data_IF_351906152795
#
_entry.id   IF_351906152795
#
_cell.length_a   1.000
_cell.length_b   1.000
_cell.length_c   1.000
_cell.angle_alpha   90.00
_cell.angle_beta   90.00
_cell.angle_gamma   90.00
#
_symmetry.space_group_name_H-M   'P 1'
#
loop_
_entity.id
_entity.type
_entity.pdbx_description
1 polymer ?
#
# COMPACT_ATOMS: atom_id res chain seq x y z
N UNK A 1 10.22 58.85 -20.80
CA UNK A 1 9.33 57.75 -20.25
C UNK A 1 9.57 57.15 -19.07
N UNK A 2 8.57 57.32 -18.24
CA UNK A 2 9.02 56.65 -16.97
C UNK A 2 8.81 55.73 -16.46
N UNK A 3 9.94 54.91 -15.65
CA UNK A 3 9.85 53.22 -15.63
C UNK A 3 10.91 53.41 -13.54
N UNK A 4 9.43 53.73 -13.36
CA UNK A 4 9.71 53.84 -11.73
C UNK A 4 8.33 54.15 -11.34
N UNK A 5 8.09 52.48 -10.97
CA UNK A 5 6.73 52.10 -10.07
C UNK A 5 6.21 50.68 -9.67
N UNK A 6 7.42 50.11 -9.46
CA UNK A 6 7.47 48.58 -9.41
C UNK A 6 8.08 47.81 -8.05
N UNK A 7 8.60 48.84 -7.34
CA UNK A 7 9.34 48.66 -5.68
C UNK A 7 8.94 48.61 -4.20
N UNK A 8 7.31 48.89 -4.29
CA UNK A 8 7.03 49.07 -2.37
C UNK A 8 5.94 48.54 -2.68
N UNK A 9 5.85 47.29 -2.41
CA UNK A 9 4.94 46.30 -2.03
C UNK A 9 5.35 44.98 -1.10
N UNK A 10 6.50 44.57 -1.16
CA UNK A 10 7.28 43.38 -0.21
C UNK A 10 7.76 43.28 0.99
N UNK A 11 7.44 44.96 2.01
CA UNK A 11 8.01 44.09 3.15
C UNK A 11 7.69 44.59 4.31
N UNK A 12 6.13 43.98 4.41
CA UNK A 12 5.41 44.20 5.70
C UNK A 12 4.64 42.80 5.93
N UNK A 13 4.77 41.42 5.40
CA UNK A 13 4.13 40.51 5.80
C UNK A 13 5.08 39.60 6.97
N UNK A 14 4.40 40.28 7.84
CA UNK A 14 4.88 39.79 9.67
C UNK A 14 4.92 38.43 9.42
N UNK A 15 5.75 37.50 9.32
CA UNK A 15 6.20 35.88 8.66
C UNK A 15 5.01 35.15 9.81
N UNK A 16 3.70 34.67 9.66
CA UNK A 16 3.01 33.82 10.44
C UNK A 16 3.36 32.73 10.75
N UNK A 17 4.15 31.40 10.04
CA UNK A 17 4.45 30.66 9.19
C UNK A 17 4.87 29.70 10.43
N UNK A 18 5.64 29.51 11.24
CA UNK A 18 5.43 28.42 12.23
C UNK A 18 4.69 27.93 12.93
N UNK A 19 3.90 28.60 13.15
CA UNK A 19 2.48 28.36 14.01
C UNK A 19 1.64 27.20 13.40
N UNK A 20 1.42 27.60 11.65
CA UNK A 20 1.08 26.64 10.95
C UNK A 20 1.13 25.23 10.50
N UNK A 21 2.74 25.33 10.43
CA UNK A 21 3.19 24.46 10.32
C UNK A 21 2.99 23.01 11.16
N UNK A 22 2.81 23.65 12.63
CA UNK A 22 2.67 22.95 13.74
C UNK A 22 1.48 22.17 13.75
N UNK A 23 0.01 23.18 13.17
CA UNK A 23 -1.11 22.27 13.72
C UNK A 23 -1.61 21.13 11.79
N UNK A 24 -0.40 21.40 11.02
CA UNK A 24 -1.03 20.64 10.18
C UNK A 24 -0.11 19.74 10.43
N UNK A 25 0.93 19.56 11.07
CA UNK A 25 1.69 18.10 11.64
C UNK A 25 0.89 17.26 12.59
N UNK A 26 0.46 17.85 13.64
CA UNK A 26 -0.32 17.76 14.37
C UNK A 26 -1.76 16.83 13.65
N UNK A 27 -2.36 17.45 12.47
CA UNK A 27 -3.65 16.81 11.75
C UNK A 27 -3.26 15.55 11.12
N UNK A 28 -1.81 16.06 10.28
CA UNK A 28 -1.62 14.17 9.42
C UNK A 28 -1.07 13.36 10.21
N UNK A 29 -0.52 14.02 11.13
CA UNK A 29 -0.20 12.68 12.34
C UNK A 29 -1.63 11.94 12.83
N UNK A 30 -2.30 12.69 13.22
CA UNK A 30 -3.64 12.27 14.07
C UNK A 30 -4.79 11.59 13.11
N UNK A 31 -4.75 11.61 11.50
CA UNK A 31 -5.27 11.02 10.88
C UNK A 31 -4.98 9.57 10.17
N UNK A 32 -3.36 9.96 10.21
CA UNK A 32 -2.70 8.39 9.75
C UNK A 32 -2.41 7.34 10.81
N UNK A 33 -2.25 7.81 11.80
CA UNK A 33 -2.40 7.38 13.10
C UNK A 33 -3.88 6.68 13.26
N UNK A 34 -4.96 7.43 13.12
CA UNK A 34 -5.86 6.83 13.36
C UNK A 34 -6.75 6.25 12.56
N UNK A 35 -6.45 6.22 11.44
CA UNK A 35 -6.77 5.46 10.48
C UNK A 35 -6.11 4.07 10.62
N UNK A 36 -4.96 4.11 10.25
CA UNK A 36 -4.12 2.96 10.29
C UNK A 36 -4.33 2.18 11.22
N UNK A 37 -4.35 2.58 12.61
CA UNK A 37 -5.03 1.75 13.54
C UNK A 37 -6.88 1.57 13.73
N UNK A 38 -7.35 1.34 13.00
CA UNK A 38 -8.77 1.38 12.53
C UNK A 38 -8.76 0.07 11.56
N UNK A 39 -8.05 0.30 10.39
CA UNK A 39 -7.40 -0.30 9.48
C UNK A 39 -6.61 -2.16 9.97
N UNK A 40 -5.71 -1.51 10.57
CA UNK A 40 -4.52 -2.90 10.93
C UNK A 40 -4.92 -3.48 11.92
N UNK A 41 -5.76 -2.83 12.94
CA UNK A 41 -6.33 -3.41 14.38
C UNK A 41 -7.39 -3.65 14.76
N UNK A 42 -8.06 -2.80 14.57
CA UNK A 42 -9.76 -2.49 15.00
C UNK A 42 -10.45 -3.24 13.95
N UNK A 43 -10.14 -3.54 12.70
CA UNK A 43 -10.96 -3.97 11.67
C UNK A 43 -10.88 -5.91 11.51
N UNK A 44 -9.46 -6.45 11.59
CA UNK A 44 -9.35 -7.61 11.97
C UNK A 44 -9.93 -8.21 13.21
N UNK A 45 -9.55 -7.44 14.63
CA UNK A 45 -10.29 -7.39 15.76
C UNK A 45 -12.10 -7.55 15.82
N UNK A 46 -12.47 -6.52 15.05
CA UNK A 46 -14.15 -6.53 14.49
C UNK A 46 -14.66 -7.59 14.11
N UNK A 47 -13.48 -7.83 13.05
CA UNK A 47 -13.93 -9.34 12.20
C UNK A 47 -14.02 -10.29 12.83
N UNK A 48 -12.73 -10.81 13.62
CA UNK A 48 -12.47 -11.97 14.51
C UNK A 48 -14.23 -11.71 15.43
N UNK A 49 -14.25 -10.61 16.43
CA UNK A 49 -15.52 -10.76 17.46
C UNK A 49 -16.96 -11.27 16.96
N UNK A 50 -16.80 -10.72 15.04
CA UNK A 50 -18.21 -11.09 14.71
C UNK A 50 -18.08 -12.27 14.45
N UNK A 51 -17.27 -13.12 14.09
CA UNK A 51 -17.08 -14.75 13.94
C UNK A 51 -17.19 -15.38 14.79
N UNK A 52 -17.15 -15.14 15.83
CA UNK A 52 -17.27 -15.36 17.30
C UNK A 52 -18.57 -15.46 17.93
N UNK A 53 -19.29 -13.98 17.76
CA UNK A 53 -20.35 -13.76 18.41
C UNK A 53 -21.39 -13.66 17.73
N UNK A 54 -21.52 -13.99 16.37
CA UNK A 54 -22.66 -13.84 15.12
C UNK A 54 -23.17 -14.75 15.10
N UNK A 55 -24.78 -14.92 15.38
CA UNK A 55 -25.83 -15.46 14.93
C UNK A 55 -25.22 -17.10 13.35
N UNK A 56 -24.96 -18.18 13.96
CA UNK A 56 -24.48 -19.14 12.86
C UNK A 56 -24.94 -18.67 11.29
N UNK A 57 -26.33 -18.31 10.89
CA UNK A 57 -26.41 -17.68 9.77
C UNK A 57 -25.78 -16.55 8.94
N UNK A 58 -24.82 -15.79 10.06
CA UNK A 58 -24.44 -14.82 10.00
C UNK A 58 -22.78 -14.72 9.33
N UNK A 59 -22.24 -16.12 10.15
CA UNK A 59 -20.95 -16.47 10.09
C UNK A 59 -20.30 -16.58 8.59
N UNK A 60 -18.93 -16.58 8.17
CA UNK A 60 -18.33 -17.36 6.88
C UNK A 60 -18.91 -18.74 6.97
N UNK A 61 -19.24 -19.23 5.74
CA UNK A 61 -19.73 -20.80 5.58
C UNK A 61 -19.43 -20.45 4.30
N UNK A 62 -19.39 -22.18 3.63
CA UNK A 62 -18.51 -22.83 2.62
C UNK A 62 -19.38 -22.44 1.86
N UNK A 63 -21.19 -22.49 2.06
CA UNK A 63 -22.01 -22.33 0.88
C UNK A 63 -21.81 -21.12 0.49
N UNK A 64 -22.02 -19.93 1.40
CA UNK A 64 -22.47 -18.37 1.04
C UNK A 64 -21.22 -17.53 1.18
N UNK A 65 -19.93 -17.86 1.27
CA UNK A 65 -18.72 -17.37 1.67
C UNK A 65 -19.19 -16.13 2.75
N UNK A 66 -18.85 -15.32 2.65
CA UNK A 66 -19.13 -14.15 4.10
C UNK A 66 -20.46 -13.40 3.73
N UNK A 67 -20.89 -13.24 4.85
CA UNK A 67 -22.43 -12.24 5.14
C UNK A 67 -22.29 -11.21 4.57
N UNK A 68 -23.25 -11.06 3.90
CA UNK A 68 -23.03 -9.48 3.37
C UNK A 68 -23.43 -8.14 4.39
N UNK A 69 -23.91 -8.85 5.75
CA UNK A 69 -23.82 -7.94 7.01
C UNK A 69 -22.84 -8.05 7.87
N UNK A 70 -21.45 -8.74 6.80
CA UNK A 70 -20.03 -8.48 8.06
C UNK A 70 -19.49 -7.12 6.98
N UNK A 71 -19.61 -7.12 5.87
CA UNK A 71 -19.56 -5.53 5.37
C UNK A 71 -20.19 -4.40 5.99
N UNK A 72 -20.39 -4.76 6.85
CA UNK A 72 -20.86 -3.06 8.23
C UNK A 72 -19.56 -2.79 8.57
N UNK A 73 -18.95 -3.32 9.40
CA UNK A 73 -17.26 -2.87 9.81
C UNK A 73 -16.94 -2.29 8.54
N UNK A 74 -16.92 -2.97 7.59
CA UNK A 74 -15.62 -2.19 6.30
C UNK A 74 -16.58 -0.98 5.61
N UNK A 75 -18.02 -0.85 5.81
CA UNK A 75 -18.81 0.43 5.44
C UNK A 75 -17.98 1.60 6.53
N UNK A 76 -18.52 1.48 7.69
CA UNK A 76 -18.26 1.99 8.96
C UNK A 76 -16.56 2.50 8.88
N UNK A 77 -15.18 1.68 8.08
CA UNK A 77 -14.05 1.66 8.14
C UNK A 77 -13.70 2.86 6.82
N UNK A 78 -14.28 2.27 5.96
CA UNK A 78 -14.34 3.05 4.13
C UNK A 78 -14.96 4.76 4.76
N UNK A 79 -16.33 5.12 5.25
CA UNK A 79 -16.57 6.05 5.37
C UNK A 79 -15.41 7.08 6.83
N UNK A 80 -14.83 6.17 7.50
CA UNK A 80 -13.79 7.06 8.17
C UNK A 80 -12.35 7.50 7.43
N UNK A 81 -12.44 6.30 6.31
CA UNK A 81 -11.35 6.65 5.42
C UNK A 81 -11.39 8.02 4.72
N UNK A 82 -12.59 8.06 3.90
CA UNK A 82 -12.94 9.17 2.96
C UNK A 82 -13.01 10.53 3.73
N UNK A 83 -13.32 10.41 5.25
CA UNK A 83 -13.10 11.52 5.83
C UNK A 83 -11.54 12.07 6.61
N UNK A 84 -10.39 10.97 6.95
CA UNK A 84 -9.06 11.08 7.34
C UNK A 84 -8.54 11.12 6.18
N UNK A 85 -8.73 10.91 5.16
CA UNK A 85 -8.17 11.23 3.42
C UNK A 85 -8.65 12.94 3.08
N UNK A 86 -9.66 13.15 3.15
CA UNK A 86 -9.85 14.53 2.99
C UNK A 86 -9.28 15.11 3.93
N UNK A 87 -9.17 15.01 4.97
CA UNK A 87 -9.03 16.19 6.04
C UNK A 87 -6.94 15.96 5.77
N UNK A 88 -6.38 15.36 5.70
CA UNK A 88 -5.10 15.12 5.32
C UNK A 88 -4.70 15.56 4.41
N UNK A 89 -5.12 14.74 2.97
CA UNK A 89 -5.14 16.06 1.31
C UNK A 89 -4.98 17.47 1.93
N UNK A 90 -6.17 18.07 2.42
CA UNK A 90 -6.62 19.37 2.81
C UNK A 90 -4.94 19.90 3.59
N UNK A 91 -4.87 19.40 4.84
CA UNK A 91 -3.81 19.75 5.34
C UNK A 91 -2.56 19.70 4.44
N UNK A 92 -2.43 18.79 4.19
CA UNK A 92 -1.23 17.94 3.46
C UNK A 92 -0.84 19.84 2.23
N UNK A 93 -1.93 19.83 1.46
CA UNK A 93 -2.06 20.75 0.38
C UNK A 93 -1.86 22.36 0.66
N UNK A 94 -2.02 22.28 2.47
CA UNK A 94 -1.95 23.54 2.95
C UNK A 94 -0.35 24.11 2.90
N UNK A 95 0.58 23.11 3.08
CA UNK A 95 1.98 23.12 3.04
C UNK A 95 2.29 23.61 1.38
N UNK A 96 1.26 23.65 0.55
CA UNK A 96 2.10 23.74 -1.02
C UNK A 96 1.66 25.22 -1.14
N UNK A 97 2.64 25.76 -1.33
CA UNK A 97 2.71 26.93 -1.88
C UNK A 97 2.40 27.02 -3.46
N UNK A 98 1.73 28.26 -3.91
CA UNK A 98 1.02 28.66 -5.10
C UNK A 98 1.63 28.21 -6.18
N UNK A 99 3.12 28.70 -6.41
CA UNK A 99 3.76 28.02 -7.46
C UNK A 99 3.58 26.90 -7.57
N UNK A 100 4.41 25.81 -6.27
CA UNK A 100 4.25 24.64 -6.28
C UNK A 100 2.89 24.01 -6.55
N UNK A 101 1.95 24.40 -6.28
CA UNK A 101 0.24 24.03 -6.71
C UNK A 101 0.42 23.73 -8.50
N UNK A 102 0.85 25.12 -8.68
CA UNK A 102 1.08 25.08 -10.45
C UNK A 102 1.64 23.99 -10.90
N UNK A 103 2.31 23.62 -10.29
CA UNK A 103 3.48 22.31 -10.73
C UNK A 103 2.75 21.60 -10.74
N UNK A 104 2.30 20.99 -9.47
CA UNK A 104 1.93 19.64 -8.77
C UNK A 104 0.67 19.85 -9.85
N UNK A 105 -0.13 20.55 -10.65
CA UNK A 105 -0.99 20.54 -11.19
C UNK A 105 -0.98 20.13 -12.75
N UNK A 106 0.23 20.84 -13.24
CA UNK A 106 0.85 20.52 -14.68
C UNK A 106 1.59 18.79 -14.50
N UNK A 107 1.65 18.54 -13.67
CA UNK A 107 1.69 17.09 -13.33
C UNK A 107 1.07 16.00 -13.00
N UNK A 108 -0.24 16.45 -13.31
CA UNK A 108 -1.42 15.80 -13.04
C UNK A 108 -1.66 15.41 -11.91
N UNK A 109 -1.30 15.71 -10.46
CA UNK A 109 -1.27 14.83 -9.22
C UNK A 109 -2.37 15.48 -8.93
N UNK A 110 -3.42 16.54 -9.05
CA UNK A 110 -4.44 16.98 -8.38
C UNK A 110 -5.68 15.90 -9.14
N UNK A 111 -5.13 15.47 -10.40
CA UNK A 111 -6.52 15.48 -11.42
C UNK A 111 -6.52 13.80 -10.98
N UNK A 112 -5.27 13.27 -10.74
CA UNK A 112 -4.87 11.89 -10.30
C UNK A 112 -6.08 11.51 -9.25
N UNK A 113 -6.15 12.43 -8.15
CA UNK A 113 -6.55 12.05 -6.54
C UNK A 113 -8.03 11.41 -6.89
N UNK A 114 -8.70 11.72 -7.44
CA UNK A 114 -9.98 10.79 -7.65
C UNK A 114 -9.45 9.38 -7.86
N UNK A 115 -8.93 8.48 -9.18
CA UNK A 115 -8.92 7.57 -9.33
C UNK A 115 -7.69 7.21 -7.66
N UNK A 116 -7.19 7.21 -7.18
CA UNK A 116 -6.45 7.03 -6.21
C UNK A 116 -6.81 7.04 -4.92
N UNK A 117 -7.96 7.81 -4.38
CA UNK A 117 -9.37 7.93 -3.80
C UNK A 117 -10.18 6.54 -4.02
N UNK A 118 -10.56 6.21 -5.03
CA UNK A 118 -11.07 4.77 -5.33
C UNK A 118 -10.15 3.50 -5.01
N UNK A 119 -9.15 3.70 -5.63
CA UNK A 119 -7.70 2.61 -4.82
C UNK A 119 -7.59 2.49 -4.09
N UNK A 120 -7.61 3.19 -2.73
CA UNK A 120 -7.58 3.05 -1.57
C UNK A 120 -8.73 2.68 -0.83
N UNK A 121 -10.20 2.92 -1.65
CA UNK A 121 -11.17 2.28 -1.50
C UNK A 121 -11.09 0.71 -1.35
N UNK A 122 -10.33 0.34 -2.60
CA UNK A 122 -10.03 -0.92 -3.50
C UNK A 122 -8.98 -1.41 -2.30
N UNK A 123 -8.03 -1.21 -2.02
CA UNK A 123 -7.12 -1.63 -0.34
C UNK A 123 -7.91 -2.08 0.43
N UNK A 124 -8.56 -1.30 0.68
CA UNK A 124 -9.60 -1.39 2.04
C UNK A 124 -10.33 -2.54 1.73
N UNK A 125 -11.13 -2.82 0.84
CA UNK A 125 -12.16 -4.20 0.50
C UNK A 125 -11.15 -5.15 0.54
N UNK A 126 -9.48 -5.17 -0.14
CA UNK A 126 -8.83 -6.40 -0.15
C UNK A 126 -8.56 -6.56 1.53
N UNK A 127 -8.34 -5.60 2.33
CA UNK A 127 -8.08 -5.96 3.47
C UNK A 127 -8.71 -6.59 4.53
N UNK A 128 -9.96 -5.93 3.55
CA UNK A 128 -11.38 -6.86 4.83
C UNK A 128 -11.56 -8.15 3.99
N UNK A 129 -11.32 -8.52 2.99
CA UNK A 129 -11.35 -9.95 2.46
C UNK A 129 -10.24 -10.83 2.89
N UNK A 130 -9.48 -10.51 2.86
CA UNK A 130 -7.73 -10.57 3.11
C UNK A 130 -8.13 -11.64 4.96
N UNK A 131 -9.02 -10.50 5.71
CA UNK A 131 -9.33 -10.54 7.27
C UNK A 131 -10.25 -11.85 7.31
N UNK A 132 -11.53 -11.95 6.25
CA UNK A 132 -12.17 -12.84 6.55
C UNK A 132 -11.99 -13.95 5.61
N UNK A 133 -11.24 -14.46 4.75
CA UNK A 133 -11.26 -15.24 4.10
C UNK A 133 -10.56 -16.60 5.29
N UNK A 134 -9.41 -16.35 6.12
CA UNK A 134 -9.48 -17.58 6.67
C UNK A 134 -11.03 -18.14 7.57
N UNK A 135 -11.51 -17.37 7.62
CA UNK A 135 -12.87 -17.98 8.39
C UNK A 135 -14.05 -18.89 7.56
N UNK A 136 -14.08 -17.89 5.98
CA UNK A 136 -14.50 -18.91 5.09
C UNK A 136 -13.47 -20.15 4.86
N UNK A 137 -12.29 -20.30 4.87
CA UNK A 137 -11.40 -21.44 4.10
C UNK A 137 -11.51 -22.13 5.65
N UNK A 138 -11.89 -21.99 6.92
CA UNK A 138 -12.46 -22.82 7.81
C UNK A 138 -13.40 -23.48 7.78
N UNK A 139 -14.45 -22.81 7.30
CA UNK A 139 -15.95 -23.83 7.01
C UNK A 139 -15.71 -24.41 5.67
N UNK A 140 -14.76 -24.60 5.19
CA UNK A 140 -14.55 -25.62 4.00
C UNK A 140 -13.51 -26.75 3.94
N UNK A 141 -12.88 -26.33 5.53
CA UNK A 141 -11.50 -27.07 6.01
C UNK A 141 -11.43 -28.19 5.63
N UNK A 142 -12.54 -29.48 5.85
CA UNK A 142 -12.74 -31.19 6.45
C UNK A 142 -12.01 -31.54 5.02
N UNK A 143 -12.51 -30.88 3.77
CA UNK A 143 -11.85 -31.57 2.81
C UNK A 143 -10.90 -30.90 2.09
N UNK A 144 -10.85 -29.35 1.48
CA UNK A 144 -9.65 -28.43 1.77
C UNK A 144 -8.12 -29.25 2.11
N UNK A 145 -7.88 -29.75 3.37
CA UNK A 145 -7.03 -29.82 4.05
C UNK A 145 -6.08 -31.46 3.09
N UNK A 146 -7.33 -31.91 2.95
CA UNK A 146 -6.88 -33.55 2.73
C UNK A 146 -6.77 -33.38 1.18
N UNK A 147 -7.48 -32.62 0.13
CA UNK A 147 -7.51 -32.62 -1.25
C UNK A 147 -6.26 -31.71 -1.86
N UNK A 148 -5.95 -30.64 -0.57
CA UNK A 148 -4.63 -29.46 -0.98
C UNK A 148 -3.33 -30.91 -0.72
N UNK A 149 -3.43 -31.42 0.37
CA UNK A 149 -2.38 -32.31 1.20
C UNK A 149 -2.09 -33.51 -0.12
N UNK A 150 -3.16 -34.08 -0.53
CA UNK A 150 -3.02 -35.28 -1.62
C UNK A 150 -2.20 -34.52 -2.99
N UNK A 151 -2.76 -33.08 -3.74
CA UNK A 151 -2.03 -32.32 -4.06
C UNK A 151 -0.30 -32.38 -4.40
N UNK A 152 0.04 -31.68 -3.04
CA UNK A 152 1.37 -31.75 -2.73
C UNK A 152 2.06 -33.31 -2.29
N UNK A 153 1.11 -34.37 -2.08
CA UNK A 153 2.40 -35.30 -2.25
C UNK A 153 3.19 -35.60 -3.50
N UNK A 154 1.95 -35.45 -4.67
CA UNK A 154 2.53 -35.46 -5.96
C UNK A 154 4.50 -34.56 -6.47
N UNK A 155 4.35 -33.67 -5.78
CA UNK A 155 5.15 -32.79 -5.51
C UNK A 155 6.98 -33.39 -5.45
N UNK A 156 7.80 -34.05 -6.68
CA UNK A 156 8.80 -34.27 -6.23
C UNK A 156 9.51 -33.47 -4.81
N UNK A 157 10.62 -34.38 -4.47
CA UNK A 157 11.36 -33.94 -2.89
C UNK A 157 10.70 -33.00 -2.41
N UNK A 158 9.69 -31.78 -2.19
CA UNK A 158 9.51 -31.34 -1.18
C UNK A 158 8.23 -32.06 -0.32
N UNK A 159 6.90 -32.71 -1.53
CA UNK A 159 5.64 -32.89 -1.56
C UNK A 159 5.48 -33.35 -0.96
N UNK A 160 6.10 -34.33 0.07
CA UNK A 160 5.75 -35.17 1.63
C UNK A 160 5.73 -34.51 2.85
N UNK A 161 6.51 -33.75 2.62
CA UNK A 161 6.97 -32.66 3.88
C UNK A 161 6.03 -31.18 3.95
N UNK A 162 5.31 -31.11 2.54
CA UNK A 162 4.58 -29.58 2.46
C UNK A 162 3.04 -30.57 2.56
N UNK A 163 2.64 -31.61 2.34
CA UNK A 163 1.78 -32.56 2.74
C UNK A 163 1.30 -32.75 4.20
N UNK A 164 2.82 -32.89 5.16
CA UNK A 164 2.49 -33.49 6.52
C UNK A 164 2.03 -32.08 6.72
N UNK A 165 2.74 -30.62 6.50
CA UNK A 165 3.02 -29.75 7.06
C UNK A 165 1.33 -28.75 6.73
N UNK A 166 1.06 -29.52 5.56
CA UNK A 166 -0.91 -29.18 5.58
C UNK A 166 -1.35 -29.91 6.24
N UNK A 167 -1.18 -31.25 6.71
CA UNK A 167 -2.49 -31.71 7.72
C UNK A 167 -2.27 -31.04 8.66
N UNK A 168 -1.17 -30.89 9.20
CA UNK A 168 -0.53 -30.38 10.97
C UNK A 168 -1.10 -28.75 10.40
N UNK A 169 -1.28 -28.07 9.95
CA UNK A 169 -1.53 -26.48 10.03
C UNK A 169 -2.97 -26.43 9.58
N UNK A 170 -3.53 -27.29 8.72
CA UNK A 170 -4.74 -27.19 7.83
C UNK A 170 -4.72 -25.97 7.04
N UNK A 171 -5.89 -26.26 5.72
CA UNK A 171 -5.70 -25.09 4.80
C UNK A 171 -5.72 -23.75 5.44
N UNK A 172 -6.94 -23.63 6.40
CA UNK A 172 -7.32 -22.22 7.08
C UNK A 172 -5.81 -21.60 7.64
N UNK A 173 -5.30 -22.69 8.57
CA UNK A 173 -4.10 -22.30 9.10
C UNK A 173 -2.79 -21.06 8.41
N UNK A 174 -2.69 -21.63 7.18
CA UNK A 174 -1.83 -21.25 5.99
C UNK A 174 -2.86 -19.79 5.31
N UNK A 175 -3.86 -20.09 5.68
CA UNK A 175 -4.62 -18.58 5.15
C UNK A 175 -4.64 -17.34 6.27
N UNK A 176 -4.56 -17.96 7.28
CA UNK A 176 -4.34 -16.97 8.82
C UNK A 176 -3.21 -16.57 8.86
N UNK A 177 -1.84 -17.65 8.61
CA UNK A 177 -0.40 -17.19 8.96
C UNK A 177 -0.27 -16.09 7.39
N UNK A 178 -1.03 -16.18 6.59
CA UNK A 178 -0.28 -15.22 4.82
C UNK A 178 -1.45 -13.66 5.80
N UNK A 179 -2.63 -13.80 6.56
CA UNK A 179 -3.40 -12.51 6.53
C UNK A 179 -2.59 -11.70 7.89
N UNK A 180 -2.14 -12.60 8.80
CA UNK A 180 -1.59 -12.34 9.76
C UNK A 180 -0.07 -11.86 9.41
N UNK A 181 0.82 -11.86 8.89
CA UNK A 181 2.13 -11.73 7.91
C UNK A 181 1.59 -11.13 7.01
N UNK A 182 0.71 -9.97 6.55
CA UNK A 182 0.03 -8.99 6.03
C UNK A 182 -0.08 -7.63 6.96
N UNK A 183 -0.61 -7.90 7.85
CA UNK A 183 -1.29 -7.23 9.23
C UNK A 183 -0.18 -6.82 9.99
N UNK A 184 0.93 -7.78 10.22
CA UNK A 184 2.09 -7.68 10.88
C UNK A 184 2.97 -6.54 10.24
N UNK A 185 3.54 -6.79 9.09
CA UNK A 185 4.86 -6.69 8.21
C UNK A 185 4.08 -5.04 7.32
N UNK A 186 2.37 -5.11 7.57
CA UNK A 186 1.75 -3.71 6.37
C UNK A 186 1.70 -3.19 7.67
N UNK A 187 0.86 -3.26 8.45
CA UNK A 187 -0.01 -2.82 9.66
C UNK A 187 1.27 -2.38 10.69
N UNK A 188 1.44 -3.58 11.41
CA UNK A 188 2.22 -3.00 12.60
C UNK A 188 3.75 -2.40 12.50
N UNK A 189 4.69 -3.00 11.43
CA UNK A 189 6.07 -2.22 11.56
C UNK A 189 5.42 -1.24 10.78
N UNK A 190 4.72 -0.50 9.67
CA UNK A 190 3.89 0.73 9.31
C UNK A 190 3.55 1.59 10.63
N UNK A 191 3.08 1.07 11.22
CA UNK A 191 2.56 1.82 12.40
C UNK A 191 3.86 2.22 13.76
N UNK A 192 4.82 1.31 13.66
CA UNK A 192 6.01 1.60 14.26
C UNK A 192 6.74 2.71 13.52
N UNK A 193 6.62 2.95 12.08
CA UNK A 193 7.36 3.81 11.44
C UNK A 193 6.61 5.26 11.56
N UNK A 194 5.45 5.34 12.03
CA UNK A 194 4.61 6.34 11.45
C UNK A 194 4.39 7.25 13.25
N UNK A 195 5.33 6.61 13.84
CA UNK A 195 6.00 7.01 15.29
C UNK A 195 6.59 8.08 15.60
N UNK A 196 7.99 8.45 14.72
CA UNK A 196 9.05 9.66 15.04
C UNK A 196 8.69 10.95 14.61
N UNK A 197 7.34 11.25 13.96
CA UNK A 197 6.96 12.63 13.78
C UNK A 197 7.08 13.96 15.02
N UNK A 198 8.56 14.25 15.03
CA UNK A 198 8.36 15.38 15.52
C UNK A 198 9.33 16.62 14.96
N UNK A 199 9.59 17.20 14.19
CA UNK A 199 10.45 18.45 14.17
C UNK A 199 9.65 19.70 14.36
N UNK A 200 10.69 20.43 15.31
CA UNK A 200 10.55 21.47 15.29
C UNK A 200 11.05 22.56 14.34
N UNK A 201 10.02 23.09 13.17
CA UNK A 201 10.19 24.11 12.04
C UNK A 201 9.24 23.63 11.14
N UNK A 202 9.95 23.91 9.69
CA UNK A 202 9.27 24.27 8.39
C UNK A 202 9.35 22.53 7.78
N UNK A 203 8.37 22.48 7.42
CA UNK A 203 8.80 20.91 6.43
C UNK A 203 9.62 20.54 5.62
N UNK A 204 11.03 19.82 5.68
CA UNK A 204 11.57 19.18 5.18
C UNK A 204 11.52 18.38 4.11
N UNK A 205 12.18 18.19 2.86
CA UNK A 205 11.93 17.22 1.76
C UNK A 205 12.09 15.56 2.37
N UNK A 206 12.74 15.61 3.72
CA UNK A 206 12.40 14.22 4.59
C UNK A 206 11.45 14.17 5.17
N UNK A 207 10.99 15.27 5.46
CA UNK A 207 9.53 15.08 6.51
C UNK A 207 8.11 14.60 5.67
N UNK A 208 8.27 15.07 4.16
CA UNK A 208 7.44 14.47 3.34
C UNK A 208 7.58 13.24 2.86
N UNK A 209 8.40 12.71 2.63
CA UNK A 209 9.22 11.40 2.74
C UNK A 209 8.42 10.19 3.39
N UNK A 210 8.70 11.11 4.81
CA UNK A 210 8.18 10.45 6.05
C UNK A 210 6.61 10.20 6.19
N UNK A 211 5.95 11.56 5.57
CA UNK A 211 4.53 10.86 5.60
C UNK A 211 4.19 10.35 4.50
N UNK A 212 4.50 10.53 3.27
CA UNK A 212 3.80 9.04 2.12
C UNK A 212 4.25 7.91 2.43
N UNK A 213 5.16 7.60 3.40
CA UNK A 213 5.29 6.37 4.08
C UNK A 213 4.23 6.36 5.00
N UNK A 214 4.06 7.20 6.19
CA UNK A 214 3.00 6.89 6.80
C UNK A 214 1.44 7.14 6.11
N UNK A 215 1.13 8.27 5.02
CA UNK A 215 -0.21 7.83 4.38
C UNK A 215 -0.56 6.49 4.02
N UNK A 216 0.45 5.83 3.16
CA UNK A 216 0.92 4.60 2.32
C UNK A 216 0.25 3.38 3.41
N UNK A 217 0.70 3.49 4.62
CA UNK A 217 0.65 2.42 5.72
C UNK A 217 -0.45 2.54 5.69
N UNK A 218 -2.06 4.20 6.15
CA UNK A 218 -2.54 4.50 6.32
C UNK A 218 -3.91 3.82 5.18
N UNK A 219 -3.30 3.25 3.82
CA UNK A 219 -4.19 3.16 2.97
C UNK A 219 -4.60 4.37 2.24
N UNK A 220 -3.64 5.70 2.44
CA UNK A 220 -4.29 7.01 1.93
C UNK A 220 -3.41 7.27 0.78
N UNK A 221 -3.30 6.56 -0.81
CA UNK A 221 -2.35 6.48 -1.33
C UNK A 221 -2.99 8.00 -2.11
N UNK A 222 -3.62 8.77 -2.20
CA UNK A 222 -3.46 9.97 -2.84
C UNK A 222 -2.74 10.81 -2.13
N UNK A 223 -2.58 10.87 -0.63
CA UNK A 223 -2.28 11.66 0.26
C UNK A 223 -0.35 11.46 0.01
N UNK A 224 -0.35 10.07 -0.08
CA UNK A 224 0.78 9.61 -0.06
C UNK A 224 1.70 10.07 -1.65
N UNK A 225 0.84 10.03 -2.70
CA UNK A 225 1.37 10.86 -4.20
C UNK A 225 2.09 11.82 -3.50
N UNK A 226 1.31 12.55 -3.24
CA UNK A 226 1.27 14.23 -3.01
C UNK A 226 2.29 14.08 -2.39
N UNK A 227 2.42 13.68 -1.32
CA UNK A 227 3.86 14.28 -0.07
C UNK A 227 5.02 13.32 -0.90
N UNK A 228 4.83 12.53 -1.75
CA UNK A 228 6.27 11.84 -2.62
C UNK A 228 6.75 13.22 -3.82
N UNK A 229 5.67 13.53 -4.28
CA UNK A 229 5.74 14.84 -5.14
C UNK A 229 6.11 16.07 -4.28
N UNK A 230 5.77 16.43 -3.47
CA UNK A 230 6.64 17.37 -2.81
C UNK A 230 7.99 17.17 -2.27
N UNK A 231 8.37 15.81 -2.26
CA UNK A 231 9.13 15.39 -1.12
C UNK A 231 10.37 15.92 -2.48
N UNK A 232 10.33 15.44 -3.45
CA UNK A 232 10.58 15.56 -5.41
C UNK A 232 10.91 17.12 -5.10
N UNK A 233 9.95 17.67 -5.42
CA UNK A 233 10.41 19.37 -5.45
C UNK A 233 11.42 20.10 -4.36
N UNK A 234 11.02 19.52 -2.88
CA UNK A 234 11.71 20.11 -2.02
C UNK A 234 13.50 19.33 -1.90
N UNK A 235 13.53 18.32 -2.40
CA UNK A 235 15.30 17.76 -2.66
C UNK A 235 16.21 19.07 -3.51
N UNK A 236 15.08 19.57 -4.12
CA UNK A 236 16.38 20.78 -5.16
C UNK A 236 16.25 22.14 -4.12
N UNK A 237 15.67 22.33 -2.95
CA UNK A 237 15.78 23.54 -1.80
C UNK A 237 15.90 23.17 -0.49
N UNK A 238 17.36 23.79 -0.60
CA UNK A 238 18.38 23.55 0.46
C UNK A 238 17.53 23.74 1.66
N UNK A 239 18.14 22.98 2.98
CA UNK A 239 17.08 23.57 4.24
C UNK A 239 16.98 24.75 4.74
N UNK A 240 16.17 25.61 5.66
CA UNK A 240 16.03 26.58 5.37
C UNK A 240 16.78 27.55 6.60
N UNK A 241 17.65 26.72 7.32
CA UNK A 241 18.21 27.07 7.96
C UNK A 241 19.51 27.40 7.71
N UNK A 242 19.88 27.21 6.66
CA UNK A 242 21.31 27.19 5.93
C UNK A 242 20.86 28.22 4.82
N UNK A 243 19.51 28.24 4.67
CA UNK A 243 18.94 29.60 3.24
C UNK A 243 19.46 30.57 3.60
N UNK A 244 19.77 31.42 4.40
CA UNK A 244 20.01 32.80 4.91
C UNK A 244 21.44 33.15 4.06
N UNK A 245 22.59 31.95 4.01
CA UNK A 245 23.73 31.99 3.02
C UNK A 245 23.15 31.74 1.98
N UNK A 246 22.78 30.59 1.69
CA UNK A 246 22.24 29.99 0.36
C UNK A 246 21.12 30.79 -0.34
N UNK A 247 20.07 31.79 -0.38
CA UNK A 247 19.43 32.78 -0.97
C UNK A 247 20.09 34.05 -0.79
N UNK A 248 21.31 34.41 -0.29
CA UNK A 248 21.66 35.54 -0.44
C UNK A 248 22.41 35.21 -1.84
N UNK A 249 23.21 33.74 -1.51
CA UNK A 249 23.65 33.26 -2.93
C UNK A 249 23.46 32.83 -4.42
N UNK A 250 22.08 32.62 -4.19
CA UNK A 250 20.98 31.95 -5.30
C UNK A 250 20.57 33.43 -6.09
N UNK A 251 20.42 34.18 -5.13
CA UNK A 251 19.71 35.83 -5.30
C UNK A 251 21.22 36.38 -5.97
N UNK A 252 22.16 36.37 -5.21
CA UNK A 252 22.96 37.58 -6.03
C UNK A 252 23.14 35.77 -6.96
N UNK A 253 23.64 34.86 -7.85
CA UNK A 253 23.88 34.80 -8.55
C UNK A 253 22.32 34.57 -9.90
N UNK A 254 21.20 34.88 -9.23
CA UNK A 254 20.48 35.05 -10.11
C UNK A 254 20.23 36.91 -10.75
N UNK A 255 20.75 37.67 -9.74
CA UNK A 255 21.03 39.31 -9.38
C UNK A 255 22.67 39.18 -10.56
N UNK A 256 23.16 38.60 -10.86
CA UNK A 256 25.11 38.27 -11.54
C UNK A 256 25.67 38.99 -10.43
N UNK A 257 25.84 39.44 -8.99
CA UNK A 257 26.53 38.65 -8.27
C UNK A 257 27.18 37.41 -7.82
N UNK A 258 28.37 37.40 -8.20
CA UNK A 258 29.57 35.94 -8.37
C UNK A 258 29.42 35.83 -7.02
N UNK A 259 28.84 34.03 -7.00
CA UNK A 259 29.24 33.73 -5.63
C UNK A 259 31.07 33.62 -5.30
N UNK A 260 31.70 33.34 -4.43
CA UNK A 260 32.74 33.26 -4.40
C UNK A 260 32.62 31.18 -4.91
N UNK A 261 33.09 30.99 -5.50
CA UNK A 261 33.65 29.69 -6.16
C UNK A 261 33.39 28.59 -5.25
N UNK A 262 34.25 28.16 -4.24
CA UNK A 262 34.64 27.56 -2.78
C UNK A 262 33.14 27.15 -2.23
N UNK A 263 32.35 28.41 -2.18
CA UNK A 263 31.17 28.14 -1.95
C UNK A 263 30.31 27.08 -2.32
N UNK A 264 30.14 27.78 -4.10
CA UNK A 264 29.31 27.29 -4.72
C UNK A 264 29.03 25.58 -4.72
N UNK A 265 30.45 25.46 -4.85
CA UNK A 265 30.89 24.08 -4.90
C UNK A 265 30.27 23.38 -3.72
N UNK A 266 30.72 23.71 -2.57
CA UNK A 266 29.88 23.27 -1.28
C UNK A 266 28.49 23.21 -1.29
N UNK A 267 27.74 24.39 -1.85
CA UNK A 267 26.54 23.79 -1.87
C UNK A 267 26.08 22.83 -2.47
N UNK A 268 26.86 22.33 -4.17
CA UNK A 268 26.62 21.42 -4.89
C UNK A 268 26.57 20.27 -4.30
N UNK A 269 28.18 20.60 -3.32
CA UNK A 269 28.04 18.79 -3.15
C UNK A 269 27.27 18.39 -1.89
N UNK A 270 26.41 19.31 -0.71
CA UNK A 270 25.78 19.11 -0.12
C UNK A 270 24.67 19.01 -0.59
N UNK A 271 23.53 19.45 -1.82
CA UNK A 271 22.53 18.87 -2.10
C UNK A 271 22.75 17.76 -3.24
N UNK A 272 23.99 17.11 -3.43
CA UNK A 272 24.65 16.20 -4.66
C UNK A 272 24.33 15.16 -3.09
N UNK A 273 24.53 15.33 -2.33
CA UNK A 273 24.90 13.97 -0.68
C UNK A 273 23.35 13.70 -0.09
N UNK A 274 22.90 14.89 -0.05
CA UNK A 274 21.12 15.03 0.55
C UNK A 274 20.42 14.14 -0.85
N UNK A 275 20.45 14.64 -1.91
CA UNK A 275 20.23 14.04 -2.88
C UNK A 275 20.14 12.32 -3.06
N UNK A 276 21.56 12.06 -2.75
CA UNK A 276 21.78 10.70 -2.67
C UNK A 276 21.08 10.02 -1.48
N UNK A 277 21.34 10.57 -0.56
CA UNK A 277 20.44 9.88 1.50
C UNK A 277 18.81 9.65 0.58
N UNK A 278 18.18 10.45 0.28
CA UNK A 278 17.19 10.41 -0.12
C UNK A 278 16.90 10.01 -1.14
N UNK A 279 17.17 9.65 -2.28
CA UNK A 279 17.15 8.77 -3.29
C UNK A 279 17.39 6.87 -2.78
N UNK A 280 18.60 7.06 -1.51
CA UNK A 280 18.88 5.39 -1.54
C UNK A 280 17.62 5.30 -0.39
N UNK A 281 17.10 5.80 0.40
CA UNK A 281 15.62 5.91 1.77
C UNK A 281 14.85 5.82 0.83
N UNK A 282 14.45 6.27 -0.31
CA UNK A 282 13.18 6.45 -1.39
C UNK A 282 13.49 4.91 -1.62
N UNK A 283 14.51 3.85 -2.58
CA UNK A 283 15.00 3.20 -3.04
C UNK A 283 14.89 1.99 -2.16
N UNK A 284 15.58 1.94 -0.90
CA UNK A 284 15.03 1.16 0.49
C UNK A 284 13.94 0.85 0.29
N UNK A 285 12.63 1.71 0.66
CA UNK A 285 11.47 1.92 1.12
C UNK A 285 10.92 0.74 0.01
N UNK A 286 10.89 1.38 -1.37
CA UNK A 286 10.11 0.42 -2.37
C UNK A 286 10.91 -0.94 -2.58
N UNK A 287 11.77 -0.87 -1.83
CA UNK A 287 12.64 -2.26 -2.26
C UNK A 287 12.01 -2.74 -1.30
N UNK A 288 11.49 -2.83 0.01
CA UNK A 288 10.83 -3.56 1.16
C UNK A 288 9.33 -3.27 0.60
N UNK A 289 8.69 -2.67 0.48
CA UNK A 289 7.36 -2.80 -0.34
C UNK A 289 7.29 -3.79 -1.64
N UNK A 290 8.07 -4.02 -2.55
CA UNK A 290 7.64 -4.74 -3.27
C UNK A 290 8.23 -6.47 -2.58
N UNK A 291 9.11 -6.39 -1.67
CA UNK A 291 9.09 -7.77 -1.20
C UNK A 291 7.80 -7.86 -0.25
N UNK A 292 8.09 -7.42 0.75
CA UNK A 292 7.30 -7.61 2.22
C UNK A 292 5.88 -7.03 1.67
N UNK A 293 5.25 -6.19 1.38
CA UNK A 293 3.79 -5.74 1.30
C UNK A 293 3.29 -6.30 -0.03
N UNK A 294 3.99 -6.29 -1.33
CA UNK A 294 3.51 -7.04 -2.88
C UNK A 294 3.65 -8.42 -2.62
N UNK A 295 4.92 -8.93 -2.71
CA UNK A 295 5.12 -10.50 -3.16
C UNK A 295 5.24 -11.13 -1.69
N UNK A 296 5.17 -11.03 -0.72
CA UNK A 296 4.92 -11.82 0.58
C UNK A 296 3.40 -11.60 1.45
N UNK A 297 3.24 -10.65 0.74
CA UNK A 297 1.81 -9.89 1.25
C UNK A 297 0.16 -10.41 0.10
N UNK A 298 0.66 -10.13 -0.94
CA UNK A 298 -0.39 -9.74 -1.68
C UNK A 298 -0.53 -11.00 -2.76
N UNK A 299 0.76 -11.26 -3.18
CA UNK A 299 0.85 -12.59 -3.87
C UNK A 299 0.56 -13.70 -3.05
N UNK A 300 1.02 -13.68 -2.28
CA UNK A 300 0.82 -15.03 -1.75
C UNK A 300 -0.38 -15.05 -1.24
N UNK A 301 -1.36 -14.07 -0.65
CA UNK A 301 -3.04 -13.97 -0.47
C UNK A 301 -3.70 -14.28 -1.92
N UNK A 302 -3.39 -14.33 -3.09
CA UNK A 302 -3.95 -14.11 -4.26
C UNK A 302 -3.62 -15.66 -4.38
N UNK A 303 -2.41 -16.35 -4.38
CA UNK A 303 -2.40 -17.48 -4.24
C UNK A 303 -2.95 -18.63 -3.65
N UNK A 304 -3.27 -17.99 -2.28
CA UNK A 304 -3.98 -18.83 -1.37
C UNK A 304 -5.40 -18.92 -1.61
N UNK A 305 -6.23 -17.43 -2.23
CA UNK A 305 -7.35 -17.52 -2.72
C UNK A 305 -7.92 -18.13 -3.74
N UNK A 306 -6.87 -18.29 -4.64
CA UNK A 306 -7.00 -18.65 -6.10
C UNK A 306 -6.87 -20.37 -6.08
N UNK A 307 -5.67 -20.75 -4.99
CA UNK A 307 -6.24 -22.45 -4.70
C UNK A 307 -7.06 -22.61 -3.89
N UNK A 308 -7.93 -21.98 -2.88
CA UNK A 308 -9.27 -22.24 -2.21
C UNK A 308 -10.22 -22.33 -3.48
N UNK A 309 -10.56 -21.63 -4.48
CA UNK A 309 -11.44 -21.14 -5.67
C UNK A 309 -11.18 -22.95 -6.45
N UNK A 310 -10.34 -23.13 -6.63
CA UNK A 310 -9.74 -24.32 -7.16
C UNK A 310 -10.53 -25.81 -6.89
N UNK A 311 -9.82 -25.89 -5.17
CA UNK A 311 -10.75 -26.86 -4.24
C UNK A 311 -11.58 -26.75 -3.72
N UNK A 312 -12.53 -25.44 -3.80
CA UNK A 312 -13.58 -25.86 -3.62
C UNK A 312 -14.76 -25.32 -4.75
N UNK A 313 -14.19 -25.58 -5.92
CA UNK A 313 -15.07 -25.07 -6.92
C UNK A 313 -16.48 -26.14 -7.29
N UNK A 314 -16.40 -27.38 -7.01
CA UNK A 314 -17.94 -27.54 -6.93
C UNK A 314 -18.91 -27.70 -5.80
N UNK A 315 -18.33 -27.51 -4.77
CA UNK A 315 -19.12 -27.05 -3.71
C UNK A 315 -19.84 -25.38 -2.68
N UNK A 316 -18.91 -24.90 -3.53
CA UNK A 316 -19.19 -23.51 -3.29
C UNK A 316 -20.43 -23.49 -3.73
N UNK A 317 -21.39 -22.62 -3.49
CA UNK A 317 -22.45 -21.96 -4.56
C UNK A 317 -22.04 -20.78 -5.41
N UNK A 318 -22.63 -20.35 -6.31
CA UNK A 318 -22.32 -19.97 -7.40
C UNK A 318 -21.77 -18.23 -6.99
N UNK A 319 -22.65 -17.57 -5.71
CA UNK A 319 -22.34 -16.41 -4.92
C UNK A 319 -21.18 -16.18 -4.47
N UNK A 320 -21.14 -17.40 -3.46
CA UNK A 320 -19.46 -17.77 -3.17
C UNK A 320 -18.23 -17.63 -4.36
N UNK A 321 -18.17 -18.02 -5.17
CA UNK A 321 -17.23 -18.27 -6.28
C UNK A 321 -17.44 -16.80 -6.69
N UNK A 322 -18.28 -15.82 -7.05
CA UNK A 322 -18.13 -14.90 -7.82
C UNK A 322 -17.27 -13.63 -6.67
N UNK A 323 -17.39 -13.94 -5.71
CA UNK A 323 -17.28 -13.25 -4.36
C UNK A 323 -15.27 -13.24 -4.29
N UNK A 324 -15.08 -14.75 -4.49
CA UNK A 324 -14.04 -14.91 -4.47
C UNK A 324 -13.06 -14.48 -5.65
N UNK A 325 -13.89 -14.51 -6.95
CA UNK A 325 -13.16 -14.03 -8.49
C UNK A 325 -13.12 -12.89 -8.29
N UNK A 326 -13.84 -12.28 -7.66
CA UNK A 326 -13.75 -10.57 -8.17
C UNK A 326 -12.93 -10.34 -7.15
N UNK A 327 -12.47 -10.39 -5.18
CA UNK A 327 -11.65 -10.27 -4.69
C UNK A 327 -10.32 -10.56 -5.37
N UNK A 328 -10.21 -12.09 -6.01
CA UNK A 328 -8.63 -12.06 -6.80
C UNK A 328 -8.68 -11.03 -8.08
N UNK A 329 -9.40 -10.73 -8.57
CA UNK A 329 -9.31 -9.67 -9.76
C UNK A 329 -9.07 -8.42 -9.06
N UNK A 330 -9.82 -8.07 -8.27
CA UNK A 330 -9.19 -6.68 -7.77
C UNK A 330 -8.07 -6.59 -7.01
N UNK A 331 -7.61 -7.70 -6.30
CA UNK A 331 -6.47 -7.82 -6.09
C UNK A 331 -5.02 -8.32 -6.84
N UNK A 332 -5.28 -8.46 -8.03
CA UNK A 332 -4.47 -8.81 -9.10
C UNK A 332 -4.41 -7.73 -9.42
N UNK A 333 -5.26 -6.56 -10.03
CA UNK A 333 -5.24 -5.31 -10.32
C UNK A 333 -4.60 -4.36 -10.02
N UNK A 334 -4.57 -4.05 -8.07
CA UNK A 334 -3.85 -3.10 -7.69
C UNK A 334 -2.86 -3.99 -7.41
N UNK A 335 -2.30 -4.81 -6.94
CA UNK A 335 -1.00 -5.64 -7.10
C UNK A 335 0.24 -4.97 -8.49
N UNK A 336 -0.90 -5.22 -9.84
CA UNK A 336 0.05 -5.04 -10.94
C UNK A 336 -0.18 -3.44 -11.00
N UNK A 337 -0.85 -2.45 -10.54
CA UNK A 337 -0.87 -1.24 -10.42
C UNK A 337 0.44 -0.63 -9.34
N UNK A 338 0.43 -1.11 -8.29
CA UNK A 338 1.50 -1.04 -6.81
C UNK A 338 2.61 -1.58 -7.84
N UNK A 339 2.66 -2.82 -8.33
CA UNK A 339 4.32 -3.35 -8.58
C UNK A 339 4.68 -2.48 -10.13
N UNK A 340 3.90 -1.74 -10.99
CA UNK A 340 4.15 -0.79 -11.77
C UNK A 340 4.69 0.40 -11.52
N UNK A 341 4.19 0.81 -10.21
CA UNK A 341 4.58 2.49 -10.24
C UNK A 341 6.13 2.18 -8.96
N UNK A 342 5.91 1.17 -8.76
CA UNK A 342 7.46 0.91 -7.46
C UNK A 342 8.62 0.56 -8.43
N UNK A 343 8.21 -0.20 -9.36
CA UNK A 343 9.36 -0.23 -10.69
C UNK A 343 9.68 0.87 -11.68
N UNK A 344 9.09 1.61 -11.47
CA UNK A 344 9.51 3.07 -12.18
C UNK A 344 10.58 4.26 -11.27
N UNK A 345 10.39 3.63 -10.24
CA UNK A 345 10.87 4.51 -8.70
C UNK A 345 12.05 3.60 -8.48
N UNK A 346 12.03 2.18 -8.22
CA UNK A 346 13.20 1.26 -8.41
C UNK A 346 14.46 1.46 -9.59
N UNK A 347 13.65 1.61 -11.22
CA UNK A 347 14.64 1.47 -12.17
C UNK A 347 14.93 0.26 -12.59
N UNK A 348 16.11 -0.16 -12.84
CA UNK A 348 16.60 -1.56 -13.39
C UNK A 348 15.92 -2.85 -12.01
N UNK A 349 16.22 -1.96 -10.64
CA UNK A 349 16.12 -2.96 -9.94
C UNK A 349 14.96 -3.42 -9.73
N UNK A 350 13.84 -2.84 -10.02
CA UNK A 350 12.46 -3.34 -9.94
C UNK A 350 11.82 -4.11 -10.84
N UNK A 351 12.68 -4.45 -12.10
CA UNK A 351 12.10 -5.31 -12.94
C UNK A 351 11.75 -6.91 -12.42
N UNK A 352 13.20 -7.39 -12.51
CA UNK A 352 13.10 -8.87 -11.94
C UNK A 352 12.01 -9.23 -10.78
N UNK A 353 11.75 -8.37 -9.91
CA UNK A 353 10.50 -8.15 -9.19
C UNK A 353 9.18 -8.22 -9.70
N UNK A 354 8.95 -7.07 -10.52
CA UNK A 354 7.61 -7.20 -11.22
C UNK A 354 7.61 -8.28 -12.30
N UNK A 355 8.56 -8.73 -12.88
CA UNK A 355 8.92 -9.83 -14.01
C UNK A 355 8.09 -11.22 -12.68
N UNK A 356 8.88 -11.34 -11.33
CA UNK A 356 8.07 -12.46 -10.73
C UNK A 356 6.62 -11.95 -9.90
N UNK A 357 6.08 -10.80 -9.99
CA UNK A 357 4.78 -10.26 -9.61
C UNK A 357 3.84 -11.05 -11.10
N UNK A 358 4.50 -10.52 -12.00
CA UNK A 358 3.44 -10.99 -13.03
C UNK A 358 3.38 -12.36 -13.13
N UNK A 359 4.34 -13.38 -13.07
CA UNK A 359 4.36 -15.04 -13.11
C UNK A 359 3.24 -14.92 -12.10
N UNK A 360 3.57 -14.72 -10.57
CA UNK A 360 2.33 -15.24 -9.62
C UNK A 360 1.21 -14.52 -9.92
N UNK A 361 0.82 -13.39 -10.57
CA UNK A 361 -0.46 -13.33 -10.89
C UNK A 361 -1.38 -14.16 -12.54
N UNK A 362 0.01 -14.23 -13.34
CA UNK A 362 -0.76 -14.97 -14.08
C UNK A 362 -0.94 -16.82 -13.95
N UNK A 363 0.10 -16.97 -12.65
CA UNK A 363 0.08 -18.28 -12.41
C UNK A 363 -1.30 -18.79 -11.36
N UNK A 364 -1.77 -17.64 -10.36
CA UNK A 364 -3.29 -17.49 -9.81
C UNK A 364 -4.61 -17.45 -10.88
N UNK A 365 -4.12 -16.97 -12.09
CA UNK A 365 -4.89 -16.86 -12.64
C UNK A 365 -5.35 -17.90 -13.77
N UNK A 366 -4.20 -18.95 -13.70
CA UNK A 366 -4.36 -19.74 -14.58
C UNK A 366 -4.93 -21.30 -13.91
N UNK A 367 -4.53 -21.13 -12.28
CA UNK A 367 -5.83 -22.28 -11.68
C UNK A 367 -7.11 -21.67 -11.60
N UNK A 368 -7.68 -20.15 -11.55
CA UNK A 368 -9.14 -19.74 -11.24
C UNK A 368 -9.15 -20.48 -12.86
N UNK A 369 -8.53 -20.00 -14.16
CA UNK A 369 -8.86 -20.70 -15.04
C UNK A 369 -9.35 -22.04 -15.12
N UNK A 370 -8.16 -22.96 -15.13
CA UNK A 370 -8.77 -24.03 -15.09
C UNK A 370 -9.39 -25.22 -13.93
N UNK A 371 -9.81 -23.95 -13.40
CA UNK A 371 -11.09 -24.49 -12.21
C UNK A 371 -12.29 -24.77 -13.06
N UNK A 372 -12.33 -23.88 -14.12
CA UNK A 372 -13.27 -24.03 -14.97
C UNK A 372 -13.85 -25.30 -16.39
N UNK A 373 -12.43 -25.57 -16.73
CA UNK A 373 -11.94 -26.86 -17.87
C UNK A 373 -11.46 -28.28 -16.93
N UNK A 374 -10.80 -28.14 -15.88
CA UNK A 374 -10.42 -29.30 -15.43
C UNK A 374 -11.85 -30.17 -14.67
N UNK A 375 -12.02 -31.32 -15.32
CA UNK A 375 -13.00 -32.03 -14.43
C UNK A 375 -12.63 -32.75 -12.85
N UNK A 376 -11.53 -32.31 -12.71
CA UNK A 376 -11.07 -32.97 -11.20
C UNK A 376 -10.24 -31.77 -10.54
N UNK A 377 -10.77 -30.39 -11.16
CA UNK A 377 -10.03 -29.22 -10.58
C UNK A 377 -9.01 -28.52 -10.02
N UNK A 378 -8.02 -29.75 -9.83
CA UNK A 378 -6.74 -29.51 -9.29
C UNK A 378 -6.11 -29.83 -10.33
N UNK A 379 -5.55 -28.19 -10.95
CA UNK A 379 -4.41 -28.16 -11.68
C UNK A 379 -2.91 -27.77 -11.60
N UNK A 380 -1.81 -28.22 -12.03
CA UNK A 380 -0.67 -28.16 -11.65
C UNK A 380 0.18 -28.25 -12.86
N UNK A 381 1.10 -27.24 -12.91
CA UNK A 381 1.99 -26.76 -14.44
C UNK A 381 2.60 -28.12 -14.80
N UNK A 382 2.86 -28.73 -13.95
CA UNK A 382 3.79 -29.81 -14.30
C UNK A 382 3.01 -31.28 -14.90
N UNK A 383 1.61 -31.60 -14.42
CA UNK A 383 0.84 -32.54 -14.17
C UNK A 383 -0.39 -32.82 -14.87
N UNK A 384 -0.63 -31.23 -15.07
CA UNK A 384 -1.97 -30.71 -15.74
C UNK A 384 -3.00 -30.98 -14.90
N UNK A 385 -4.37 -31.55 -15.06
CA UNK A 385 -5.44 -31.83 -14.28
C UNK A 385 -5.38 -32.88 -13.69
N UNK A 386 -4.92 -32.82 -12.57
CA UNK A 386 -5.11 -34.32 -11.39
C UNK A 386 -6.47 -34.72 -10.63
N UNK A 387 -6.36 -36.29 -10.63
CA UNK A 387 -7.43 -36.86 -10.62
C UNK A 387 -7.57 -37.11 -9.16
N UNK A 388 -8.33 -36.39 -8.26
CA UNK A 388 -8.58 -36.19 -7.38
C UNK A 388 -9.24 -37.87 -7.41
N UNK A 389 -8.60 -38.61 -6.02
CA UNK A 389 -8.98 -40.28 -5.62
C UNK A 389 -10.80 -39.75 -4.61
N UNK A 390 -12.09 -40.61 -5.90
CA UNK A 390 -13.07 -40.56 -5.32
C UNK A 390 -13.39 -41.19 -3.98
N UNK A 391 -13.38 -40.60 -3.08
CA UNK A 391 -13.26 -41.25 -1.62
C UNK A 391 -15.30 -40.97 -1.43
#
# INVERSE_FOLDING_TARGET
MRRDGYSRVASNAGNPKPELDKSVQVILRTQFLRHSLLSWVVLPLALYGWESLAPRQFRASCSQGYSLISLLPLFLVELHYLYAESCAWSAMKSLVSEPELVILKHFGVLQHRKWLLLLGLCEGFILFTDAIFPFVARACDEILTEDWGTAWGDVPLVGQSIASLVRAVRFWGFALLATATVILVNGVAGLLLCIPFSHDGQATGTDFVAWARAAETALMPSVAMLAEEMANQKRHFADHSQEKDAREGEGAAAFGNKLDPDTAVMYEDFNRNLAAHIHFSESAHFMLLMLGKLLLGRCLQLWIQSSFLALAFHREAAGAKDKVILGCCLGATLLLHRALHSMKMLGCMGLPLLLLIIACVAWSGAKIAWAFFCPDHIWNLTTGCVQLSQH
#
